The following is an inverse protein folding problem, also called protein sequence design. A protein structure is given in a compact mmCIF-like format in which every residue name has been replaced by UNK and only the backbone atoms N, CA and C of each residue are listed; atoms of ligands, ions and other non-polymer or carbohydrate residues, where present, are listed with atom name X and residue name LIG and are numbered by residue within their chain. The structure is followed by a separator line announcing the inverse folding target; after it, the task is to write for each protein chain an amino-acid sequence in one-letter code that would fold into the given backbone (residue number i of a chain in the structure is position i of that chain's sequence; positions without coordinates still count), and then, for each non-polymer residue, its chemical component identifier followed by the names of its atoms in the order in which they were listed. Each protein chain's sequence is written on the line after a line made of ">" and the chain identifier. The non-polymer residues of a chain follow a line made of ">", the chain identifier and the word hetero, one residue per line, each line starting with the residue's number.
data_IF_057739679490
#
_entry.id   IF_057739679490
#
_cell.length_a   1.000
_cell.length_b   1.000
_cell.length_c   1.000
_cell.angle_alpha   90.00
_cell.angle_beta   90.00
_cell.angle_gamma   90.00
#
_symmetry.space_group_name_H-M   'P 1'
#
loop_
_entity.id
_entity.type
_entity.pdbx_description
1 polymer ?
#
# COMPACT_ATOMS: atom_id res chain seq x y z
N UNK A 1 13.73 -5.51 4.56
CA UNK A 1 13.40 -4.63 3.64
C UNK A 1 14.58 -5.15 2.75
N UNK A 2 14.20 -4.83 1.12
CA UNK A 2 14.94 -5.58 0.08
C UNK A 2 14.19 -4.67 -0.94
N UNK A 3 14.60 -3.06 -1.00
CA UNK A 3 14.13 -2.51 -2.53
C UNK A 3 14.68 -2.59 -3.77
N UNK A 4 14.22 -2.71 -4.79
CA UNK A 4 14.81 -3.03 -6.16
C UNK A 4 15.48 -2.05 -6.55
N UNK A 5 16.53 -2.11 -7.15
CA UNK A 5 17.19 -1.24 -7.84
C UNK A 5 17.52 -1.55 -9.23
N UNK A 6 17.75 -0.58 -10.18
CA UNK A 6 18.00 -0.88 -11.78
C UNK A 6 19.17 -0.15 -12.14
N UNK A 7 20.30 -0.54 -11.08
CA UNK A 7 21.48 -0.70 -11.64
C UNK A 7 22.22 -1.14 -12.89
N UNK A 8 22.85 -0.28 -13.65
CA UNK A 8 23.84 -0.53 -14.75
C UNK A 8 25.09 -1.27 -14.15
N UNK A 9 25.14 -2.55 -14.80
CA UNK A 9 26.69 -3.16 -14.83
C UNK A 9 27.57 -2.62 -14.37
N UNK A 10 28.25 -1.61 -15.55
CA UNK A 10 29.31 -0.81 -14.86
C UNK A 10 29.26 -0.01 -13.61
N UNK A 11 28.03 0.25 -13.12
CA UNK A 11 28.45 0.87 -12.30
C UNK A 11 28.11 0.39 -10.89
N UNK A 12 27.69 -1.21 -10.66
CA UNK A 12 27.40 -1.54 -9.75
C UNK A 12 28.82 -1.67 -8.86
N UNK A 13 29.72 -1.30 -9.02
CA UNK A 13 30.86 -1.88 -8.01
C UNK A 13 31.17 -0.23 -7.21
N UNK A 14 30.74 0.80 -7.40
CA UNK A 14 30.42 2.06 -7.19
C UNK A 14 29.83 1.86 -5.65
N UNK A 15 28.26 1.49 -6.21
CA UNK A 15 27.20 1.09 -5.31
C UNK A 15 27.71 0.12 -4.29
N UNK A 16 28.69 -0.74 -4.12
CA UNK A 16 28.41 -1.82 -3.38
C UNK A 16 28.79 -1.00 -1.76
N UNK A 17 29.49 -0.04 -1.96
CA UNK A 17 30.02 0.91 -0.58
C UNK A 17 28.29 0.82 0.35
N UNK A 18 27.00 1.27 -0.29
CA UNK A 18 26.03 1.31 -0.06
C UNK A 18 24.93 0.36 0.36
N UNK A 19 25.79 -0.64 0.37
CA UNK A 19 25.23 -2.01 1.06
C UNK A 19 23.99 -2.54 0.43
N UNK A 20 24.02 -2.36 -1.55
CA UNK A 20 23.55 -3.06 -2.24
C UNK A 20 23.97 -4.58 -2.49
N UNK A 21 22.81 -5.42 -2.53
CA UNK A 21 23.16 -6.84 -2.92
C UNK A 21 22.37 -7.43 -4.51
N UNK A 22 22.78 -8.57 -5.19
CA UNK A 22 22.40 -9.07 -6.16
C UNK A 22 21.74 -9.89 -6.07
N UNK A 23 20.14 -10.30 -6.29
CA UNK A 23 19.64 -11.69 -6.22
C UNK A 23 19.65 -12.17 -7.60
N UNK A 24 20.41 -13.03 -7.14
CA UNK A 24 20.46 -14.38 -8.67
C UNK A 24 19.30 -14.83 -9.06
N UNK A 25 18.31 -15.31 -8.13
CA UNK A 25 16.71 -15.68 -8.87
C UNK A 25 16.10 -14.81 -9.56
N UNK A 26 16.25 -13.75 -9.23
CA UNK A 26 14.69 -12.42 -9.59
C UNK A 26 16.08 -11.41 -10.60
N UNK A 27 17.13 -11.43 -10.55
CA UNK A 27 18.55 -11.28 -11.43
C UNK A 27 17.96 -9.63 -11.70
N UNK A 28 18.35 -8.84 -10.18
CA UNK A 28 18.00 -7.84 -9.74
C UNK A 28 18.68 -7.03 -8.29
N UNK A 29 19.18 -6.42 -8.49
CA UNK A 29 20.01 -5.43 -7.25
C UNK A 29 18.64 -5.11 -6.43
N UNK A 30 19.08 -5.08 -5.46
CA UNK A 30 18.48 -4.52 -4.24
C UNK A 30 18.89 -3.78 -3.00
N UNK A 31 18.72 -3.06 -2.12
CA UNK A 31 18.94 -1.92 -1.01
C UNK A 31 18.34 -3.00 0.19
N UNK A 32 18.76 -3.48 1.03
CA UNK A 32 18.63 -3.86 2.43
C UNK A 32 18.69 -3.03 3.30
N UNK A 33 19.35 -1.78 3.62
CA UNK A 33 19.28 -0.37 4.75
C UNK A 33 18.45 0.33 3.77
N UNK A 34 17.60 1.15 5.29
CA UNK A 34 17.15 1.89 3.70
C UNK A 34 17.62 3.71 3.98
N UNK A 35 18.29 3.67 4.95
CA UNK A 35 19.81 4.48 5.68
C UNK A 35 20.55 5.43 4.38
N UNK A 36 20.48 4.29 3.50
CA UNK A 36 21.50 4.41 2.40
C UNK A 36 20.61 4.73 0.91
N UNK A 37 19.17 4.19 1.01
CA UNK A 37 18.40 4.77 0.31
C UNK A 37 18.45 6.37 -0.59
N UNK A 38 18.64 7.77 -0.10
CA UNK A 38 19.18 8.83 -0.74
C UNK A 38 20.26 8.79 -1.91
N UNK A 39 21.28 7.61 -1.13
CA UNK A 39 22.76 7.80 -2.16
C UNK A 39 22.25 6.66 -3.22
N UNK A 40 21.33 5.89 -3.53
CA UNK A 40 21.10 5.20 -4.37
C UNK A 40 19.75 5.34 -5.61
N UNK A 41 18.90 6.59 -4.62
CA UNK A 41 17.71 6.79 -5.19
C UNK A 41 17.40 7.60 -6.62
N UNK A 42 18.76 7.43 -7.58
CA UNK A 42 18.56 7.80 -9.24
C UNK A 42 18.60 6.52 -9.64
N UNK A 43 18.41 5.03 -9.26
CA UNK A 43 18.63 3.82 -9.94
C UNK A 43 17.01 3.17 -9.21
N UNK A 44 15.97 3.98 -8.29
CA UNK A 44 14.63 3.37 -7.84
C UNK A 44 13.77 3.51 -9.94
N UNK A 45 13.37 2.40 -9.59
CA UNK A 45 12.04 1.92 -10.37
C UNK A 45 11.60 3.74 -11.18
N UNK A 46 10.68 4.27 -9.52
CA UNK A 46 10.13 5.54 -9.87
C UNK A 46 11.25 6.30 -8.46
N UNK A 47 11.40 6.91 -9.09
CA UNK A 47 12.41 8.70 -7.85
C UNK A 47 11.35 9.06 -6.77
N UNK A 48 10.17 9.31 -7.96
CA UNK A 48 9.00 10.23 -7.36
C UNK A 48 8.48 9.16 -5.97
N UNK A 49 8.50 8.05 -5.71
CA UNK A 49 7.70 7.26 -4.71
C UNK A 49 8.09 7.97 -3.64
N UNK A 50 7.18 7.84 -2.62
CA UNK A 50 7.24 8.50 -1.26
C UNK A 50 7.29 8.05 -0.19
N UNK A 51 6.94 6.78 -0.16
CA UNK A 51 7.37 5.46 0.80
C UNK A 51 7.34 4.31 0.09
N UNK A 52 7.62 2.98 0.90
CA UNK A 52 7.67 1.61 0.71
C UNK A 52 7.16 0.87 1.78
N UNK A 53 6.04 0.05 1.54
CA UNK A 53 5.84 -1.13 2.21
C UNK A 53 6.59 -2.38 2.28
N UNK A 54 7.11 -3.00 3.47
CA UNK A 54 8.30 -3.39 3.34
C UNK A 54 7.70 -4.86 4.36
N UNK A 55 8.33 -6.40 4.10
CA UNK A 55 8.00 -7.36 4.55
C UNK A 55 6.79 -8.14 4.22
N UNK A 56 5.78 -7.19 4.40
CA UNK A 56 4.59 -7.53 3.97
C UNK A 56 3.06 -6.35 3.92
N UNK A 57 2.75 -6.57 2.49
CA UNK A 57 1.76 -5.89 2.23
C UNK A 57 0.20 -6.78 2.82
N UNK A 58 -0.81 -5.62 3.30
CA UNK A 58 -1.57 -5.67 3.85
C UNK A 58 -2.86 -5.43 3.01
N UNK A 59 -3.47 -6.09 2.35
CA UNK A 59 -4.16 -5.69 1.33
C UNK A 59 -6.06 -6.01 2.41
N UNK A 60 -6.76 -4.85 2.73
CA UNK A 60 -7.85 -4.67 3.51
C UNK A 60 -9.33 -4.92 2.09
N UNK A 61 -10.08 -6.17 2.23
CA UNK A 61 -10.94 -6.00 1.96
C UNK A 61 -12.13 -5.37 2.53
N UNK A 62 -13.67 -4.80 2.40
CA UNK A 62 -15.01 -4.97 2.88
C UNK A 62 -15.86 -5.12 1.89
N UNK A 63 -16.68 -4.79 2.16
CA UNK A 63 -18.26 -4.84 1.45
C UNK A 63 -19.21 -3.83 1.40
N UNK A 64 -19.53 -2.86 0.44
CA UNK A 64 -20.55 -2.07 0.65
C UNK A 64 -21.79 -2.28 -0.67
N UNK A 65 -22.80 -1.79 -0.40
CA UNK A 65 -23.67 -1.18 -1.42
C UNK A 65 -22.65 -0.41 -2.15
N UNK A 66 -22.94 -0.47 -3.76
CA UNK A 66 -22.26 0.05 -4.74
C UNK A 66 -23.27 1.51 -5.07
N UNK A 67 -22.94 2.65 -4.48
CA UNK A 67 -24.06 3.88 -4.86
C UNK A 67 -24.71 3.87 -6.20
N UNK A 68 -24.25 3.65 -7.25
CA UNK A 68 -25.24 3.40 -8.68
C UNK A 68 -25.60 2.46 -8.72
N UNK A 69 -25.77 1.37 -8.20
CA UNK A 69 -26.32 -0.29 -8.89
C UNK A 69 -26.67 -0.69 -7.61
N UNK A 70 -26.72 -0.07 -6.79
CA UNK A 70 -27.06 -0.98 -5.53
C UNK A 70 -27.10 -2.37 -5.14
N UNK A 71 -26.09 -3.04 -5.85
CA UNK A 71 -25.03 -4.76 -5.49
C UNK A 71 -24.03 -4.37 -4.87
N UNK A 72 -24.09 -5.23 -3.61
CA UNK A 72 -22.72 -5.45 -2.85
C UNK A 72 -21.88 -5.85 -3.59
N UNK A 73 -20.86 -5.39 -3.11
CA UNK A 73 -19.63 -5.43 -4.43
C UNK A 73 -18.29 -5.19 -3.08
N UNK A 74 -17.21 -6.06 -3.45
CA UNK A 74 -15.97 -5.96 -2.57
C UNK A 74 -15.54 -4.86 -2.74
N UNK A 75 -14.71 -3.71 -1.94
CA UNK A 75 -13.72 -2.78 -2.17
C UNK A 75 -12.47 -3.17 -1.29
N UNK A 76 -11.45 -2.42 -1.30
CA UNK A 76 -10.26 -2.63 -1.14
C UNK A 76 -9.10 -1.43 -1.05
N UNK A 77 -8.72 -1.63 0.68
CA UNK A 77 -7.40 -0.90 1.07
C UNK A 77 -6.08 -1.90 0.53
N UNK A 78 -5.05 -0.32 0.96
CA UNK A 78 -4.24 -0.72 0.97
C UNK A 78 -3.29 -0.33 2.44
N UNK A 79 -2.32 -1.36 2.90
CA UNK A 79 -1.84 -1.13 4.40
C UNK A 79 -0.42 -1.32 4.34
N UNK A 80 0.02 -1.28 5.67
CA UNK A 80 1.33 -2.02 5.91
C UNK A 80 1.66 -1.78 7.37
N UNK A 81 1.73 -3.11 7.88
CA UNK A 81 2.66 -2.90 9.17
C UNK A 81 3.95 -2.56 9.52
N UNK A 82 4.58 -2.41 8.34
CA UNK A 82 6.27 -1.98 8.67
C UNK A 82 6.12 -1.24 7.15
N UNK A 83 6.36 0.08 7.00
CA UNK A 83 7.03 0.82 6.08
C UNK A 83 7.98 1.97 6.17
N UNK A 84 9.03 2.08 5.37
CA UNK A 84 9.53 3.41 5.10
C UNK A 84 8.74 4.66 4.66
N UNK A 85 8.84 6.12 4.73
CA UNK A 85 8.18 6.93 3.85
C UNK A 85 9.17 8.56 3.99
N UNK A 86 9.04 8.72 2.87
CA UNK A 86 10.08 10.28 2.92
C UNK A 86 9.32 11.90 3.81
N UNK A 87 9.85 12.10 4.70
CA UNK A 87 9.91 13.34 5.47
C UNK A 87 10.84 14.56 5.49
N UNK A 88 10.85 15.49 4.93
CA UNK A 88 11.68 17.19 4.96
C UNK A 88 13.10 16.49 4.41
N UNK A 89 12.57 15.38 3.36
CA UNK A 89 13.85 14.68 2.32
C UNK A 89 14.20 13.36 3.32
N UNK A 90 14.49 13.16 3.97
CA UNK A 90 14.58 12.20 4.93
C UNK A 90 13.76 10.57 4.71
N UNK A 91 14.52 9.42 4.94
CA UNK A 91 13.45 8.34 4.94
C UNK A 91 13.71 8.07 6.45
N UNK A 92 12.55 7.82 6.66
CA UNK A 92 12.47 7.02 8.20
C UNK A 92 11.64 5.77 8.57
N UNK A 93 11.35 5.29 9.43
CA UNK A 93 11.20 3.34 9.25
C UNK A 93 10.09 4.08 10.51
N UNK A 94 8.93 3.14 9.89
CA UNK A 94 7.18 3.16 10.61
C UNK A 94 7.27 1.61 11.34
N UNK A 95 7.20 1.35 12.28
CA UNK A 95 6.96 -0.11 12.30
C UNK A 95 5.15 -0.54 13.53
N UNK A 96 4.29 0.77 12.47
CA UNK A 96 2.56 -0.04 13.27
C UNK A 96 2.02 0.44 11.74
N UNK A 97 0.56 -0.32 11.95
CA UNK A 97 -0.10 -0.77 11.15
C UNK A 97 -0.99 0.51 10.68
N UNK A 98 -0.26 1.30 9.14
CA UNK A 98 -1.25 2.33 8.69
C UNK A 98 -1.75 1.51 7.29
N UNK A 99 -2.85 2.73 6.73
CA UNK A 99 -3.57 2.66 5.50
C UNK A 99 -3.08 3.66 4.52
N UNK A 100 -3.00 3.51 3.46
CA UNK A 100 -2.54 4.33 2.24
C UNK A 100 -3.65 4.26 1.60
N UNK A 101 -4.04 5.53 1.08
CA UNK A 101 -5.17 6.53 0.35
C UNK A 101 -4.13 7.00 -0.85
N UNK A 102 -5.09 7.82 -1.64
CA UNK A 102 -4.69 8.82 -3.06
C UNK A 102 -3.44 8.40 -3.60
N UNK A 103 -3.69 7.08 -3.97
CA UNK A 103 -2.54 6.20 -4.39
C UNK A 103 -1.87 6.55 -5.86
N UNK A 104 -1.50 7.42 -6.44
CA UNK A 104 -1.49 8.55 -7.51
C UNK A 104 0.10 7.41 -8.35
N UNK A 105 1.02 7.00 -7.57
CA UNK A 105 1.86 5.92 -8.30
C UNK A 105 2.32 4.62 -7.54
N UNK A 106 2.69 4.00 -8.34
CA UNK A 106 2.70 2.30 -7.76
C UNK A 106 3.94 1.85 -8.36
N UNK A 107 4.36 0.51 -7.84
CA UNK A 107 5.86 -0.47 -8.25
C UNK A 107 4.63 -1.45 -9.21
N UNK A 108 5.50 -1.34 -9.98
CA UNK A 108 5.34 -2.52 -11.12
C UNK A 108 5.05 -4.21 -10.35
N UNK A 109 5.57 -4.44 -9.22
CA UNK A 109 5.83 -6.16 -8.74
C UNK A 109 3.97 -5.33 -7.96
N UNK A 110 4.01 -4.51 -7.35
CA UNK A 110 2.51 -4.44 -7.00
C UNK A 110 0.97 -4.83 -7.85
N UNK A 111 1.06 -4.06 -9.47
CA UNK A 111 0.36 -4.32 -10.48
C UNK A 111 0.62 -6.18 -10.40
N UNK A 112 1.89 -6.85 -10.62
CA UNK A 112 1.59 -8.39 -10.78
C UNK A 112 0.77 -8.75 -9.13
N UNK A 113 0.69 -8.33 -7.81
CA UNK A 113 -0.27 -8.94 -7.05
C UNK A 113 -1.48 -8.67 -6.87
N UNK A 114 -1.95 -7.63 -7.41
CA UNK A 114 -3.56 -7.29 -7.67
C UNK A 114 -3.68 -8.27 -9.15
N UNK A 115 -2.86 -8.58 -9.85
CA UNK A 115 -3.34 -9.72 -10.79
C UNK A 115 -3.48 -10.78 -10.37
N UNK A 116 -1.77 -11.25 -9.89
CA UNK A 116 -2.29 -12.85 -8.94
C UNK A 116 -3.18 -12.54 -8.52
N UNK A 117 -3.74 -11.97 -7.31
CA UNK A 117 -4.64 -12.30 -6.32
C UNK A 117 -6.41 -11.67 -6.95
N UNK A 118 -6.40 -11.96 -8.34
CA UNK A 118 -7.87 -11.19 -9.28
C UNK A 118 -8.63 -9.79 -8.47
N UNK A 119 -8.09 -9.49 -8.26
CA UNK A 119 -7.98 -7.94 -7.99
C UNK A 119 -8.63 -7.20 -8.42
N UNK A 120 -9.41 -7.02 -9.62
CA UNK A 120 -10.30 -5.94 -10.57
C UNK A 120 -10.84 -4.40 -10.59
N UNK A 121 -11.02 -4.59 -8.75
CA UNK A 121 -11.63 -3.49 -8.62
C UNK A 121 -10.85 -1.97 -8.54
N UNK A 122 -10.07 -2.36 -7.92
CA UNK A 122 -8.56 -1.56 -8.10
C UNK A 122 -7.98 -0.83 -9.50
N UNK A 123 -8.25 0.49 -9.57
CA UNK A 123 -7.70 0.53 -11.29
C UNK A 123 -7.40 2.04 -10.74
N UNK A 124 -6.60 2.56 -11.78
CA UNK A 124 -6.00 4.20 -11.83
C UNK A 124 -7.51 4.96 -12.40
N UNK A 125 -7.75 6.05 -11.84
CA UNK A 125 -9.12 6.48 -12.14
C UNK A 125 -9.09 8.22 -11.94
N UNK A 126 -9.43 9.06 -13.17
CA UNK A 126 -9.82 10.28 -12.54
C UNK A 126 -10.59 10.39 -11.76
N UNK A 127 -10.29 11.62 -10.63
CA UNK A 127 -11.78 11.94 -10.25
C UNK A 127 -11.56 13.50 -10.25
N UNK A 128 -12.97 14.06 -10.67
CA UNK A 128 -13.46 15.99 -10.57
C UNK A 128 -13.06 16.33 -9.28
N UNK A 129 -13.51 15.67 -8.31
CA UNK A 129 -13.77 16.52 -6.93
C UNK A 129 -12.39 16.61 -6.52
N UNK A 130 -11.07 15.45 -7.30
CA UNK A 130 -9.97 15.66 -5.75
C UNK A 130 -8.85 16.39 -6.91
N UNK A 131 -9.58 16.54 -8.26
CA UNK A 131 -8.98 16.72 -9.74
C UNK A 131 -7.67 15.99 -10.34
N UNK A 132 -7.34 15.17 -10.21
CA UNK A 132 -6.31 13.96 -10.12
C UNK A 132 -6.68 12.68 -10.32
N UNK A 133 -5.63 11.68 -10.94
CA UNK A 133 -5.61 10.67 -10.94
C UNK A 133 -5.21 9.73 -9.90
N UNK A 134 -5.95 8.76 -9.01
CA UNK A 134 -5.59 7.93 -8.07
C UNK A 134 -5.77 6.07 -8.30
N UNK A 135 -5.03 5.48 -7.57
CA UNK A 135 -5.83 4.10 -7.56
C UNK A 135 -7.32 4.02 -6.78
N UNK A 136 -7.97 3.82 -7.37
CA UNK A 136 -9.53 3.61 -7.02
C UNK A 136 -10.16 2.12 -7.39
N UNK A 137 -10.84 2.29 -6.40
CA UNK A 137 -12.16 0.92 -6.23
C UNK A 137 -13.22 1.31 -6.95
N UNK A 138 -13.75 0.57 -7.83
CA UNK A 138 -14.91 0.34 -9.29
C UNK A 138 -15.53 -1.04 -9.03
N UNK A 139 -16.91 -0.31 -8.78
CA UNK A 139 -18.13 -2.03 -9.17
C UNK A 139 -17.71 -2.55 -9.94
N UNK A 140 -17.44 -3.55 -9.27
CA UNK A 140 -17.46 -4.56 -11.15
C UNK A 140 -18.23 -5.64 -11.37
N UNK A 141 -20.04 -5.03 -11.15
CA UNK A 141 -20.69 -4.92 -11.83
C UNK A 141 -21.48 -3.66 -12.75
N UNK A 142 -20.93 -2.60 -12.57
CA UNK A 142 -21.05 -1.29 -13.36
C UNK A 142 -20.55 -0.47 -13.59
N UNK A 143 -19.31 -0.02 -13.43
CA UNK A 143 -18.16 -0.02 -13.27
C UNK A 143 -17.59 1.60 -12.81
N UNK A 144 -18.68 1.81 -12.06
CA UNK A 144 -19.38 3.04 -11.35
C UNK A 144 -18.06 3.44 -10.36
N UNK A 145 -17.18 4.28 -10.21
CA UNK A 145 -16.33 4.67 -9.25
C UNK A 145 -16.61 5.12 -7.63
N UNK A 146 -16.06 4.24 -6.85
CA UNK A 146 -16.00 4.25 -5.59
C UNK A 146 -15.28 5.22 -4.79
N UNK A 147 -15.35 6.54 -4.90
CA UNK A 147 -14.82 7.77 -4.52
C UNK A 147 -13.84 7.17 -2.92
N UNK A 148 -12.75 7.62 -2.55
CA UNK A 148 -11.85 7.44 -1.35
C UNK A 148 -12.74 8.28 -0.08
N UNK A 149 -13.48 9.03 -0.19
CA UNK A 149 -13.88 9.96 0.71
C UNK A 149 -15.04 9.04 1.46
N UNK A 150 -15.74 8.51 0.62
CA UNK A 150 -16.39 7.42 1.37
C UNK A 150 -16.56 6.25 2.04
N UNK A 151 -14.96 6.11 1.43
CA UNK A 151 -14.72 4.33 2.00
C UNK A 151 -13.32 4.78 3.09
N UNK A 152 -13.06 6.08 3.70
CA UNK A 152 -11.91 6.11 4.54
C UNK A 152 -12.24 7.56 5.66
N UNK A 153 -13.24 8.32 4.99
CA UNK A 153 -13.24 9.94 5.84
C UNK A 153 -14.35 10.41 6.46
N UNK A 154 -15.78 9.73 6.05
CA UNK A 154 -16.76 9.43 6.32
C UNK A 154 -17.31 8.56 7.93
N UNK A 155 -18.19 9.11 8.58
CA UNK A 155 -18.64 8.47 9.88
C UNK A 155 -18.74 7.23 9.84
N UNK A 156 -19.60 6.65 8.79
CA UNK A 156 -19.64 5.29 8.28
C UNK A 156 -18.63 4.55 7.75
N UNK A 157 -17.32 5.11 6.89
CA UNK A 157 -16.76 4.54 6.29
C UNK A 157 -16.31 3.21 6.32
N UNK A 158 -16.15 2.23 5.68
CA UNK A 158 -15.97 0.95 5.63
C UNK A 158 -14.69 0.77 5.98
N UNK A 159 -13.29 1.72 5.97
CA UNK A 159 -11.89 1.50 6.11
C UNK A 159 -11.97 2.62 7.60
N UNK A 160 -12.67 2.66 7.76
CA UNK A 160 -12.41 3.69 9.57
C UNK A 160 -13.68 3.32 10.19
N UNK A 161 -12.76 1.92 10.82
CA UNK A 161 -13.73 0.90 11.70
C UNK A 161 -13.68 1.63 13.21
N UNK A 162 -14.88 1.89 13.58
CA UNK A 162 -14.68 2.56 15.10
C UNK A 162 -15.37 1.85 16.26
N UNK A 163 -15.60 0.18 16.04
CA UNK A 163 -16.11 -0.80 16.59
C UNK A 163 -16.16 -2.33 16.09
N UNK A 164 -15.44 -3.06 16.96
CA UNK A 164 -15.29 -4.23 16.76
C UNK A 164 -15.90 -5.09 15.60
N UNK A 165 -17.10 -4.83 15.98
CA UNK A 165 -18.14 -5.33 14.82
C UNK A 165 -18.02 -4.93 13.64
N UNK A 166 -17.33 -3.64 13.30
CA UNK A 166 -17.14 -3.00 12.57
C UNK A 166 -15.82 -4.13 11.49
N UNK A 167 -14.68 -4.02 12.82
CA UNK A 167 -13.53 -4.52 12.05
C UNK A 167 -13.85 -5.94 11.62
N UNK A 168 -14.46 -6.85 12.38
CA UNK A 168 -15.17 -8.55 12.10
C UNK A 168 -15.64 -8.45 10.52
N UNK A 169 -15.77 -7.54 10.21
CA UNK A 169 -16.45 -7.42 8.67
C UNK A 169 -15.24 -7.23 7.56
N UNK A 170 -14.20 -7.03 7.98
CA UNK A 170 -13.25 -6.73 7.17
C UNK A 170 -12.26 -8.23 7.23
N UNK A 171 -12.12 -8.25 6.35
CA UNK A 171 -10.96 -9.36 5.80
C UNK A 171 -9.14 -8.85 5.80
N UNK A 172 -8.29 -8.60 6.21
CA UNK A 172 -6.60 -8.81 6.01
C UNK A 172 -5.80 -9.18 5.53
N UNK A 173 -5.33 -9.38 3.89
CA UNK A 173 -4.93 -10.45 3.84
C UNK A 173 -3.13 -10.05 3.84
N UNK A 174 -2.90 -10.72 4.17
CA UNK A 174 -1.31 -10.55 4.41
C UNK A 174 -0.41 -11.20 3.57
N UNK A 175 0.76 -10.18 2.31
CA UNK A 175 0.80 -10.35 1.15
C UNK A 175 2.21 -10.28 1.93
N UNK A 176 3.01 -11.40 1.91
CA UNK A 176 4.46 -11.58 2.04
C UNK A 176 5.57 -11.16 1.09
N UNK A 177 6.33 -10.49 0.96
CA UNK A 177 7.03 -9.47 0.79
C UNK A 177 8.40 -9.76 0.15
N UNK A 178 8.67 -9.94 -0.91
CA UNK A 178 10.36 -10.50 -1.23
C UNK A 178 10.82 -9.30 -1.24
N UNK A 179 10.65 -8.49 -2.07
CA UNK A 179 11.32 -6.96 -2.18
C UNK A 179 9.96 -5.79 -2.28
N UNK A 180 10.17 -4.82 -1.63
CA UNK A 180 9.30 -3.95 -1.00
C UNK A 180 8.88 -3.34 -2.08
N UNK A 181 7.29 -2.56 -1.41
CA UNK A 181 6.42 -1.82 -2.82
C UNK A 181 6.80 -0.50 -2.66
N UNK A 182 7.37 0.23 -3.94
CA UNK A 182 7.45 1.61 -3.86
C UNK A 182 5.39 2.28 -3.98
N UNK A 183 5.37 3.44 -3.43
CA UNK A 183 4.27 3.64 -3.78
C UNK A 183 4.55 5.82 -3.41
N UNK A 184 3.29 6.19 -4.52
CA UNK A 184 2.99 7.99 -3.99
C UNK A 184 1.83 7.88 -3.79
N UNK A 185 1.60 8.78 -2.61
CA UNK A 185 0.46 8.93 -2.09
C UNK A 185 0.47 9.63 -0.92
N UNK A 186 -1.26 9.15 0.23
CA UNK A 186 -0.95 9.62 1.19
C UNK A 186 -1.12 8.61 2.28
N UNK A 187 -0.34 8.67 3.38
CA UNK A 187 -0.67 7.11 4.80
C UNK A 187 -1.52 7.64 5.76
N UNK A 188 -2.40 7.48 5.88
CA UNK A 188 -3.63 7.68 6.95
C UNK A 188 -3.18 7.47 8.25
N UNK A 189 -2.86 8.26 9.56
CA UNK A 189 -3.27 7.81 10.88
C UNK A 189 -4.76 7.11 10.95
N UNK A 190 -4.40 6.01 11.20
CA UNK A 190 -5.96 5.36 12.34
C UNK A 190 -6.08 5.94 13.26
N UNK A 191 -6.56 7.22 13.26
CA UNK A 191 -6.85 7.71 14.91
C UNK A 191 -8.15 8.74 14.26
N UNK A 192 -9.01 7.75 14.93
CA UNK A 192 -10.63 8.84 15.33
C UNK A 192 -10.63 9.09 16.61
N UNK A 193 -10.02 10.24 17.86
CA UNK A 193 -10.02 10.69 18.98
C UNK A 193 -10.07 9.38 19.97
N UNK A 194 -8.83 10.25 20.65
CA UNK A 194 -8.49 9.74 22.53
C UNK A 194 -7.78 8.46 22.46
N UNK A 195 -7.60 8.08 21.97
CA UNK A 195 -6.82 6.71 22.28
C UNK A 195 -6.07 5.79 20.96
N UNK A 196 -4.62 6.45 20.92
CA UNK A 196 -3.67 5.97 20.13
C UNK A 196 -3.99 3.91 19.90
N UNK A 197 -4.44 3.31 20.95
CA UNK A 197 -4.25 1.81 21.06
C UNK A 197 -5.46 1.27 21.19
N UNK A 198 -6.48 1.97 21.25
CA UNK A 198 -7.67 1.11 21.67
C UNK A 198 -8.37 1.02 19.43
N UNK A 199 -7.92 2.21 18.74
CA UNK A 199 -8.49 1.97 17.30
C UNK A 199 -7.46 0.73 16.30
N UNK A 200 -6.23 0.72 16.97
CA UNK A 200 -5.21 -0.17 16.42
C UNK A 200 -5.89 -1.94 16.64
N UNK A 201 -6.21 -1.78 17.78
CA UNK A 201 -6.71 -2.74 18.82
C UNK A 201 -8.07 -3.03 18.04
N UNK A 202 -8.99 -2.20 17.72
CA UNK A 202 -10.21 -2.56 16.67
C UNK A 202 -9.94 -3.11 15.56
N UNK A 203 -8.81 -2.88 14.66
CA UNK A 203 -8.20 -3.63 13.79
C UNK A 203 -7.85 -4.89 13.43
N UNK A 204 -7.15 -5.07 15.42
CA UNK A 204 -7.16 -6.64 15.51
C UNK A 204 -7.53 -7.73 15.11
N UNK A 205 -9.40 -7.27 15.37
CA UNK A 205 -10.48 -8.14 15.24
C UNK A 205 -11.11 -8.06 14.16
N UNK A 206 -10.64 -7.87 12.86
CA UNK A 206 -10.64 -7.70 11.32
C UNK A 206 -10.15 -9.64 10.92
N UNK A 207 -10.38 -10.52 10.37
CA UNK A 207 -10.33 -11.50 10.20
C UNK A 207 -8.77 -11.93 8.98
N UNK A 208 -7.56 -12.34 9.66
CA UNK A 208 -6.40 -11.89 9.19
C UNK A 208 -6.71 -13.21 8.12
N UNK A 209 -5.70 -12.83 7.15
CA UNK A 209 -5.39 -13.81 6.13
C UNK A 209 -4.12 -14.00 5.34
N UNK A 210 -3.19 -14.88 5.80
CA UNK A 210 -2.08 -14.97 5.54
C UNK A 210 -1.83 -16.10 4.16
N UNK A 211 -1.04 -14.89 2.90
CA UNK A 211 -1.02 -15.76 2.12
C UNK A 211 0.41 -16.69 1.87
N UNK A 212 0.06 -17.58 1.36
CA UNK A 212 1.49 -18.70 1.32
C UNK A 212 1.96 -18.70 -0.34
N UNK A 213 3.21 -18.37 -1.02
CA UNK A 213 3.70 -18.09 -1.75
C UNK A 213 3.63 -19.20 -2.31
#
# INVERSE_FOLDING_TARGET
>A
MNIKLNIPYSEKDKLKEYGIKWNQEHKTWYLQDYKNLNYVSSYLENKNFTFYATETLNIVQGFINCWKCSKVIPVYALGSSKFIYKEKGEWLFQPKFKIFRNITAYSEDFSNILKHMNIKSLEKSFSNTAGSSYLMNKCQCCQSKQGEFFLFEEIDSIFSPNTVKEAQQLKIYDFPLLFDLGFTGEIIEILTSECSDINALIWFNAERIKIIK
#
